data_IF_338163610376
#
_entry.id   IF_338163610376
#
_cell.length_a   1.000
_cell.length_b   1.000
_cell.length_c   1.000
_cell.angle_alpha   90.00
_cell.angle_beta   90.00
_cell.angle_gamma   90.00
#
_symmetry.space_group_name_H-M   'P 1'
#
loop_
_entity.id
_entity.type
_entity.pdbx_description
1 polymer ?
#
# COMPACT_ATOMS: atom_id res chain seq x y z
N UNK A 1 -7.23 -19.78 7.07
CA UNK A 1 -7.35 -20.15 8.56
C UNK A 1 -5.80 -19.74 9.41
N UNK A 2 -5.95 -19.52 10.54
CA UNK A 2 -4.72 -18.99 11.38
C UNK A 2 -3.88 -20.52 11.64
N UNK A 3 -3.93 -21.70 10.82
CA UNK A 3 -3.14 -22.70 11.45
C UNK A 3 -1.98 -22.49 11.00
N UNK A 4 -1.42 -23.51 11.42
CA UNK A 4 -0.46 -23.66 11.23
C UNK A 4 0.71 -23.50 10.52
N UNK A 5 1.84 -23.00 9.61
CA UNK A 5 2.35 -22.81 8.41
C UNK A 5 3.28 -23.44 8.50
N UNK A 6 3.41 -24.02 6.82
CA UNK A 6 4.73 -25.01 6.74
C UNK A 6 5.51 -23.89 5.93
N UNK A 7 5.62 -22.78 5.47
CA UNK A 7 5.72 -21.16 4.58
C UNK A 7 6.31 -20.56 5.53
N UNK A 8 7.76 -19.97 6.14
CA UNK A 8 8.13 -19.34 7.07
C UNK A 8 9.13 -18.91 6.71
N UNK A 9 9.82 -17.74 7.26
CA UNK A 9 11.42 -17.44 6.97
C UNK A 9 11.79 -17.14 5.64
N UNK A 10 10.73 -17.24 4.55
CA UNK A 10 11.52 -16.45 3.22
C UNK A 10 12.13 -14.96 3.03
N UNK A 11 12.55 -15.39 1.78
CA UNK A 11 12.99 -13.90 1.44
C UNK A 11 12.59 -13.26 0.28
N UNK A 12 11.79 -12.53 -0.01
CA UNK A 12 11.37 -12.53 -1.91
C UNK A 12 11.70 -10.88 -1.59
N UNK A 13 13.05 -10.51 -2.53
CA UNK A 13 13.93 -9.55 -2.66
C UNK A 13 14.28 -9.20 -3.65
N UNK A 14 14.50 -8.06 -4.47
CA UNK A 14 15.10 -7.18 -5.50
C UNK A 14 14.16 -8.07 -6.96
N UNK A 15 13.57 -8.37 -6.72
CA UNK A 15 12.19 -9.10 -7.73
C UNK A 15 11.71 -7.53 -8.79
N UNK A 16 12.10 -7.26 -9.95
CA UNK A 16 11.34 -6.60 -10.75
C UNK A 16 10.04 -6.96 -11.51
N UNK A 17 9.23 -7.36 -10.90
CA UNK A 17 7.68 -7.47 -11.43
C UNK A 17 6.53 -6.60 -12.23
N UNK A 18 6.43 -7.09 -13.25
CA UNK A 18 5.85 -5.98 -14.13
C UNK A 18 4.95 -6.70 -15.17
N UNK A 19 4.08 -5.72 -15.76
CA UNK A 19 3.05 -6.37 -17.00
C UNK A 19 2.11 -7.44 -16.73
N UNK A 20 2.13 -7.70 -15.46
CA UNK A 20 0.71 -8.92 -15.08
C UNK A 20 -0.77 -8.56 -15.66
N UNK A 21 -1.26 -9.75 -15.75
CA UNK A 21 -2.61 -10.15 -16.49
C UNK A 21 -2.78 -8.99 -18.09
N UNK A 22 -3.02 -7.80 -17.78
CA UNK A 22 -2.63 -7.47 -19.14
C UNK A 22 -4.09 -7.72 -19.57
N UNK A 23 -5.01 -6.94 -18.49
CA UNK A 23 -6.33 -6.53 -18.86
C UNK A 23 -7.60 -8.54 -19.17
N UNK A 24 -6.78 -9.04 -18.95
CA UNK A 24 -7.38 -10.95 -19.68
C UNK A 24 -7.81 -11.61 -18.10
N UNK A 25 -7.21 -11.81 -17.19
CA UNK A 25 -7.24 -11.92 -16.04
C UNK A 25 -7.95 -11.55 -15.15
N UNK A 26 -8.56 -11.89 -13.81
CA UNK A 26 -8.46 -11.46 -12.56
C UNK A 26 -8.24 -11.99 -11.75
N UNK A 27 -8.38 -11.45 -10.16
CA UNK A 27 -8.16 -12.34 -9.15
C UNK A 27 -6.22 -12.50 -9.17
N UNK A 28 -5.64 -11.61 -9.35
CA UNK A 28 -4.10 -11.51 -9.77
C UNK A 28 -3.86 -10.42 -8.87
N UNK A 29 -2.25 -10.60 -8.44
CA UNK A 29 -1.50 -9.88 -8.03
C UNK A 29 0.27 -10.10 -8.42
N UNK A 30 0.87 -8.53 -8.17
CA UNK A 30 2.30 -8.96 -8.23
C UNK A 30 3.29 -10.17 -7.27
N UNK A 31 2.89 -9.69 -5.81
CA UNK A 31 2.76 -10.80 -4.98
C UNK A 31 1.92 -10.75 -3.92
N UNK A 32 1.32 -12.30 -4.10
CA UNK A 32 0.42 -12.57 -3.40
C UNK A 32 0.65 -13.97 -1.99
N UNK A 33 -0.15 -13.37 -0.91
CA UNK A 33 0.70 -14.52 -0.09
C UNK A 33 -0.75 -14.81 0.68
N UNK A 34 -1.10 -15.83 1.64
CA UNK A 34 -1.75 -16.69 2.91
C UNK A 34 -1.26 -16.98 3.62
N UNK A 35 -2.09 -16.79 4.44
CA UNK A 35 -1.61 -17.93 5.78
C UNK A 35 -0.23 -17.28 7.05
N UNK A 36 0.13 -18.09 8.14
CA UNK A 36 0.91 -17.76 8.79
C UNK A 36 2.30 -17.51 8.04
N UNK A 37 3.31 -16.33 7.77
CA UNK A 37 4.46 -16.32 7.58
C UNK A 37 5.54 -15.75 8.49
N UNK A 38 5.57 -16.38 9.31
CA UNK A 38 6.20 -15.37 10.84
C UNK A 38 7.83 -15.40 10.11
N UNK A 39 8.70 -14.40 10.33
CA UNK A 39 10.51 -14.50 9.90
C UNK A 39 10.02 -13.80 8.44
N UNK A 40 9.48 -13.97 7.62
CA UNK A 40 9.10 -13.75 5.98
C UNK A 40 9.13 -12.01 5.31
N UNK A 41 9.92 -12.12 4.61
CA UNK A 41 10.34 -10.65 4.77
C UNK A 41 10.03 -10.21 3.07
N UNK A 42 9.21 -9.56 2.66
CA UNK A 42 9.10 -8.61 0.83
C UNK A 42 9.93 -7.47 1.21
N UNK A 43 11.32 -7.41 1.07
CA UNK A 43 11.81 -6.08 0.91
C UNK A 43 12.44 -5.97 -0.59
N UNK A 44 12.47 -4.66 -0.60
CA UNK A 44 13.43 -4.22 -1.52
C UNK A 44 12.72 -4.40 -3.29
N UNK A 45 11.54 -5.15 -3.38
CA UNK A 45 10.61 -5.31 -4.81
C UNK A 45 10.29 -4.09 -5.54
N UNK A 46 10.19 -3.95 -7.06
CA UNK A 46 9.54 -3.14 -7.97
C UNK A 46 8.38 -3.99 -8.53
N UNK A 47 6.93 -3.57 -8.28
CA UNK A 47 5.50 -4.16 -9.13
C UNK A 47 5.12 -3.14 -9.58
N UNK A 48 4.80 -3.41 -10.87
CA UNK A 48 3.74 -2.15 -11.67
C UNK A 48 3.62 -2.81 -13.13
N UNK A 49 2.77 -2.07 -13.48
CA UNK A 49 1.61 -2.51 -14.74
C UNK A 49 0.73 -3.58 -14.61
N UNK A 50 -0.39 -3.97 -13.39
CA UNK A 50 -0.78 -4.67 -13.21
C UNK A 50 -2.14 -4.97 -13.06
N UNK A 51 -2.93 -5.07 -14.45
CA UNK A 51 -4.11 -5.00 -14.62
C UNK A 51 -5.07 -6.21 -14.96
N UNK A 52 -5.93 -6.03 -14.36
CA UNK A 52 -6.76 -7.25 -14.19
C UNK A 52 -8.05 -6.98 -15.74
N UNK A 53 -8.75 -7.79 -16.18
CA UNK A 53 -9.91 -7.57 -16.80
C UNK A 53 -11.14 -6.89 -16.63
N UNK A 54 -11.31 -6.40 -15.07
CA UNK A 54 -12.42 -5.62 -14.46
C UNK A 54 -12.00 -5.35 -13.18
N UNK A 55 -12.06 -6.18 -12.40
CA UNK A 55 -12.14 -6.07 -10.51
C UNK A 55 -10.79 -7.24 -10.37
N UNK A 56 -10.13 -6.84 -8.96
CA UNK A 56 -9.46 -7.89 -8.31
C UNK A 56 -7.93 -8.08 -8.75
N UNK A 57 -7.14 -7.05 -8.82
CA UNK A 57 -6.17 -6.84 -9.22
C UNK A 57 -5.40 -6.27 -8.85
N UNK A 58 -4.09 -6.73 -7.87
CA UNK A 58 -3.45 -5.63 -6.84
C UNK A 58 -2.04 -5.87 -6.98
N UNK A 59 -1.52 -4.59 -6.53
CA UNK A 59 -0.31 -4.56 -6.35
C UNK A 59 0.80 -6.17 -5.95
N UNK A 60 0.25 -5.52 -4.28
CA UNK A 60 0.28 -6.19 -2.77
C UNK A 60 -1.09 -7.22 -3.03
N UNK A 61 -1.44 -8.30 -2.65
CA UNK A 61 -2.50 -8.86 -2.30
C UNK A 61 -2.14 -10.10 -1.05
N UNK A 62 -2.31 -9.11 0.02
CA UNK A 62 -2.21 -10.06 1.31
C UNK A 62 -3.46 -11.33 1.50
N UNK A 63 -4.00 -12.25 0.99
CA UNK A 63 -4.87 -12.88 0.85
C UNK A 63 -5.09 -13.43 2.31
N UNK A 64 -6.18 -14.43 2.57
CA UNK A 64 -7.05 -15.20 3.52
C UNK A 64 -5.84 -15.23 4.86
N UNK A 65 -5.79 -14.13 5.61
CA UNK A 65 -4.69 -14.17 7.06
C UNK A 65 -4.02 -14.40 7.04
N UNK A 66 -3.13 -13.82 5.66
CA UNK A 66 -1.82 -13.18 5.92
C UNK A 66 -1.50 -12.74 7.50
N UNK A 67 -0.33 -13.22 7.61
CA UNK A 67 -0.13 -12.51 9.40
C UNK A 67 1.92 -12.79 9.88
N UNK A 68 2.03 -11.61 10.57
CA UNK A 68 3.75 -11.55 10.87
C UNK A 68 4.59 -11.61 9.79
N UNK A 69 4.16 -10.60 8.34
CA UNK A 69 5.05 -10.58 7.55
C UNK A 69 5.41 -9.10 7.85
N UNK A 70 6.32 -8.99 6.86
CA UNK A 70 7.22 -7.45 6.89
C UNK A 70 7.28 -7.00 5.59
N UNK A 71 6.93 -6.37 4.98
CA UNK A 71 7.27 -5.61 3.77
C UNK A 71 7.60 -4.28 3.89
N UNK A 72 9.16 -4.40 3.32
CA UNK A 72 9.72 -3.15 3.16
C UNK A 72 10.12 -2.57 1.94
N UNK A 73 10.50 -1.14 1.93
CA UNK A 73 11.28 -0.97 0.76
C UNK A 73 10.91 -1.47 -1.14
N UNK A 74 9.88 -1.45 -0.84
CA UNK A 74 8.94 -1.94 -1.63
C UNK A 74 8.29 -1.04 -2.84
N UNK A 75 8.28 -0.50 -4.20
CA UNK A 75 7.88 0.47 -4.83
C UNK A 75 6.65 -0.54 -5.09
N UNK A 76 5.53 -0.40 -5.37
CA UNK A 76 4.78 -0.50 -6.04
C UNK A 76 3.73 0.69 -7.11
N UNK A 77 3.66 0.52 -8.31
CA UNK A 77 2.84 1.21 -8.93
C UNK A 77 1.76 0.84 -10.18
N UNK A 78 0.91 1.99 -10.53
CA UNK A 78 0.29 1.38 -11.60
C UNK A 78 -0.71 0.24 -11.79
N UNK A 79 -1.53 0.06 -10.73
CA UNK A 79 -2.44 -0.91 -10.42
C UNK A 79 -3.52 -0.90 -10.86
N UNK A 80 -4.16 -1.73 -11.01
CA UNK A 80 -6.04 -1.76 -11.13
C UNK A 80 -6.56 -1.31 -9.60
N UNK A 81 -7.17 -2.54 -8.95
CA UNK A 81 -7.94 -2.26 -8.02
C UNK A 81 -7.03 -1.55 -6.80
N UNK A 82 -6.02 -1.90 -6.35
CA UNK A 82 -5.19 -1.38 -5.23
C UNK A 82 -4.27 -1.60 -5.60
N UNK A 83 -3.22 -0.69 -4.57
CA UNK A 83 -1.37 -1.05 -4.92
C UNK A 83 -1.22 -1.95 -3.49
N UNK A 84 -2.10 -2.19 -2.28
CA UNK A 84 -2.31 -2.87 -1.31
C UNK A 84 -3.17 -3.32 -0.60
N UNK A 85 -3.35 -4.87 -0.98
CA UNK A 85 -4.84 -5.42 -0.30
C UNK A 85 -4.57 -6.68 0.62
N UNK A 86 -5.27 -6.52 1.74
CA UNK A 86 -5.47 -7.66 2.97
C UNK A 86 -6.34 -8.08 2.99
N UNK A 87 -6.89 -9.00 2.87
CA UNK A 87 -7.97 -9.67 3.63
C UNK A 87 -7.81 -10.63 4.78
N UNK A 88 -8.32 -9.81 5.98
CA UNK A 88 -7.81 -10.03 7.55
C UNK A 88 -6.48 -10.48 7.67
N UNK A 89 -6.11 -10.85 8.82
CA UNK A 89 -4.43 -11.16 9.57
C UNK A 89 -4.36 -10.00 10.39
N UNK A 90 -3.05 -10.43 10.99
CA UNK A 90 -2.54 -10.19 12.12
C UNK A 90 -0.65 -9.66 12.19
N UNK A 91 -0.85 -8.19 13.05
CA UNK A 91 0.60 -8.32 13.26
C UNK A 91 1.40 -8.07 11.86
N UNK A 92 0.96 -7.47 10.65
CA UNK A 92 1.79 -7.48 9.40
C UNK A 92 2.28 -5.83 9.58
N UNK A 93 3.23 -5.71 8.90
CA UNK A 93 4.44 -4.18 9.11
C UNK A 93 4.48 -4.15 7.86
N UNK A 94 4.27 -2.66 7.57
CA UNK A 94 4.96 -2.07 5.75
C UNK A 94 5.31 -0.68 6.58
N UNK A 95 6.48 -1.02 6.05
CA UNK A 95 7.53 0.50 6.27
C UNK A 95 8.60 0.72 5.29
N UNK A 96 8.21 1.84 4.95
CA UNK A 96 9.05 2.33 4.35
C UNK A 96 8.84 2.22 2.63
N UNK A 97 7.42 2.13 1.86
CA UNK A 97 7.31 1.64 0.88
C UNK A 97 6.95 2.92 -0.09
N UNK A 98 6.64 2.86 -1.22
CA UNK A 98 5.73 3.07 -2.06
C UNK A 98 4.81 2.97 -2.44
N UNK A 99 3.66 3.44 -2.89
CA UNK A 99 2.30 2.87 -3.13
C UNK A 99 2.01 3.87 -3.59
N UNK A 100 1.54 3.95 -5.82
CA UNK A 100 1.99 5.26 -6.56
C UNK A 100 0.83 4.84 -7.47
N UNK A 101 -0.09 5.48 -8.43
CA UNK A 101 -0.80 5.64 -9.15
C UNK A 101 -1.33 4.51 -9.62
N UNK A 102 -2.22 3.53 -8.42
CA UNK A 102 -3.17 3.21 -8.51
C UNK A 102 -4.58 3.33 -8.97
N UNK A 103 -5.53 3.19 -9.82
CA UNK A 103 -6.03 3.02 -10.53
C UNK A 103 -7.58 3.26 -9.53
N UNK A 104 -8.42 4.10 -10.31
CA UNK A 104 -10.19 4.38 -9.61
C UNK A 104 -11.30 3.12 -9.73
N UNK A 105 -10.57 2.16 -10.16
CA UNK A 105 -11.47 1.15 -10.20
C UNK A 105 -12.42 0.57 -8.74
N UNK A 106 -11.93 0.34 -7.67
CA UNK A 106 -12.59 0.04 -6.71
C UNK A 106 -12.11 -0.13 -5.25
N UNK A 107 -10.71 -0.16 -5.17
CA UNK A 107 -10.35 -0.53 -3.40
C UNK A 107 -9.06 0.69 -2.84
N UNK A 108 -8.90 1.63 -3.82
CA UNK A 108 -7.97 2.56 -3.29
C UNK A 108 -6.55 2.79 -3.70
N UNK A 109 -5.97 3.28 -2.94
CA UNK A 109 -4.89 3.13 -2.40
C UNK A 109 -4.42 1.64 -1.50
N UNK A 110 -4.58 1.39 -0.21
CA UNK A 110 -4.81 0.89 0.35
C UNK A 110 -5.99 0.19 0.77
N UNK A 111 -6.46 -0.92 0.73
CA UNK A 111 -7.49 -1.24 1.57
C UNK A 111 -7.09 -2.70 2.42
N UNK A 112 -8.33 -2.74 3.27
CA UNK A 112 -8.47 -3.78 4.28
C UNK A 112 -10.01 -4.43 3.96
N UNK A 113 -10.24 -6.18 3.64
CA UNK A 113 -11.33 -6.64 3.58
C UNK A 113 -11.24 -7.32 4.94
N UNK A 114 -12.13 -7.17 5.95
CA UNK A 114 -12.40 -7.89 7.57
C UNK A 114 -13.44 -8.71 6.97
N UNK A 115 -13.13 -10.15 7.81
CA UNK A 115 -14.21 -11.24 7.86
C UNK A 115 -14.54 -11.14 9.50
N UNK A 116 -14.57 -10.71 10.44
CA UNK A 116 -14.83 -10.24 12.22
C UNK A 116 -14.20 -9.39 12.65
N UNK A 117 -14.29 -9.16 13.99
CA UNK A 117 -14.06 -8.20 14.80
C UNK A 117 -12.50 -8.73 15.41
N UNK A 118 -11.80 -8.36 14.68
CA UNK A 118 -10.13 -9.50 15.92
C UNK A 118 -10.28 -8.19 17.10
N UNK A 119 -9.66 -9.02 18.17
CA UNK A 119 -8.94 -8.25 19.37
C UNK A 119 -7.40 -7.49 19.26
N UNK A 120 -6.81 -8.21 17.88
CA UNK A 120 -5.76 -8.19 17.83
C UNK A 120 -5.63 -7.10 16.86
N UNK A 121 -4.15 -6.80 16.57
CA UNK A 121 -3.69 -5.30 15.50
C UNK A 121 -3.30 -6.15 14.25
N UNK A 122 -4.18 -5.40 13.07
CA UNK A 122 -4.13 -6.10 11.80
C UNK A 122 -2.72 -5.81 11.37
N UNK A 123 -2.25 -4.74 11.19
CA UNK A 123 -1.22 -4.00 10.89
C UNK A 123 -0.73 -2.74 11.42
N UNK A 124 0.94 -2.84 11.05
CA UNK A 124 1.28 -1.23 11.22
C UNK A 124 2.14 -0.66 10.10
N UNK A 125 1.53 0.33 9.73
CA UNK A 125 1.50 1.02 8.21
C UNK A 125 2.44 2.78 8.70
N UNK A 126 3.79 2.40 8.28
CA UNK A 126 4.65 3.61 9.35
C UNK A 126 5.51 4.18 7.36
N UNK A 127 5.80 4.86 7.75
CA UNK A 127 6.75 5.84 7.13
C UNK A 127 6.67 4.88 5.46
N UNK A 128 5.78 5.08 5.00
CA UNK A 128 5.06 4.64 3.47
C UNK A 128 5.05 6.08 2.64
N UNK A 129 4.56 6.22 1.40
CA UNK A 129 4.45 6.95 0.47
C UNK A 129 3.23 6.76 -0.15
N UNK A 130 2.28 7.41 -0.27
CA UNK A 130 1.44 7.28 -1.15
C UNK A 130 1.19 8.24 -1.93
N UNK A 131 1.65 7.92 -3.73
CA UNK A 131 1.31 8.72 -4.73
C UNK A 131 0.11 8.91 -5.64
N UNK A 132 -0.61 9.55 -5.41
CA UNK A 132 -2.41 9.34 -6.64
C UNK A 132 -2.24 10.63 -7.36
N UNK A 133 -3.01 9.97 -8.42
CA UNK A 133 -3.09 10.76 -9.78
C UNK A 133 -4.27 10.86 -10.33
N UNK A 134 -5.13 10.62 -9.81
CA UNK A 134 -6.70 10.46 -9.82
C UNK A 134 -7.24 12.09 -9.41
N UNK A 135 -7.64 12.21 -10.49
CA UNK A 135 -8.41 13.72 -10.64
C UNK A 135 -9.74 13.40 -10.15
N UNK A 136 -9.87 12.68 -8.70
CA UNK A 136 -11.84 12.85 -8.38
C UNK A 136 -10.91 13.51 -6.47
N UNK A 137 -12.07 13.62 -6.29
CA UNK A 137 -12.38 14.14 -4.67
C UNK A 137 -12.87 13.18 -3.68
N UNK A 138 -12.95 12.89 -2.78
CA UNK A 138 -13.71 11.78 -1.73
C UNK A 138 -12.50 10.26 -2.11
N UNK A 139 -11.62 10.48 -2.95
CA UNK A 139 -10.65 9.21 -3.21
C UNK A 139 -10.31 8.73 -1.99
N UNK A 140 -10.72 7.05 -1.92
CA UNK A 140 -10.02 6.07 -0.77
C UNK A 140 -8.01 5.85 -0.85
N UNK A 141 -8.02 6.70 -0.08
CA UNK A 141 -6.37 6.26 0.38
C UNK A 141 -6.40 5.23 1.48
N UNK A 142 -7.17 5.04 2.27
CA UNK A 142 -7.45 3.67 2.97
C UNK A 142 -9.04 3.43 3.09
N UNK A 143 -9.00 2.19 2.64
CA UNK A 143 -10.73 1.53 2.54
C UNK A 143 -10.79 0.83 3.92
N UNK A 144 -11.54 0.61 4.00
CA UNK A 144 -11.88 -0.41 5.35
C UNK A 144 -13.34 -1.54 4.88
N UNK A 145 -13.43 -2.79 4.63
CA UNK A 145 -14.76 -3.07 4.20
C UNK A 145 -14.57 -4.18 5.25
N UNK A 146 -15.73 -4.33 6.21
CA UNK A 146 -16.20 -4.94 7.16
C UNK A 146 -17.87 -5.19 7.63
N UNK A 147 -17.91 -6.70 7.64
CA UNK A 147 -19.29 -7.02 8.04
C UNK A 147 -20.03 -5.89 8.89
N UNK A 148 -19.75 -5.30 10.05
CA UNK A 148 -20.05 -4.66 10.89
C UNK A 148 -19.68 -3.31 10.93
N UNK A 149 -20.77 -2.28 11.08
CA UNK A 149 -19.36 -0.87 10.30
C UNK A 149 -19.27 0.19 12.09
N UNK A 150 -19.42 -0.88 12.89
CA UNK A 150 -19.22 -0.73 14.75
C UNK A 150 -17.80 -0.86 15.27
N UNK A 151 -17.35 -2.00 14.37
CA UNK A 151 -16.24 -2.67 14.15
C UNK A 151 -14.38 -1.86 13.70
N UNK A 152 -14.21 -0.72 14.73
CA UNK A 152 -12.82 -0.02 13.99
C UNK A 152 -11.87 -1.35 13.75
N UNK A 153 -11.46 -1.37 12.83
CA UNK A 153 -9.95 -2.13 12.37
C UNK A 153 -8.68 -1.64 13.56
N UNK A 154 -8.46 -2.58 14.25
CA UNK A 154 -6.94 -2.04 15.19
C UNK A 154 -5.74 -2.28 13.95
N UNK A 155 -5.32 -0.92 13.51
CA UNK A 155 -4.45 -0.64 12.55
C UNK A 155 -3.80 0.81 13.46
N UNK A 156 -2.45 0.42 13.32
CA UNK A 156 -1.62 1.80 13.27
C UNK A 156 -0.74 1.95 12.30
N UNK A 157 -1.34 3.40 11.74
CA UNK A 157 -0.33 4.30 10.67
C UNK A 157 -0.26 5.45 11.31
N UNK A 158 1.23 5.94 10.86
CA UNK A 158 1.69 6.97 11.40
C UNK A 158 2.84 7.50 10.47
N UNK A 159 3.38 8.64 10.77
CA UNK A 159 4.40 9.02 9.81
C UNK A 159 4.66 8.84 8.49
N UNK A 160 3.71 9.01 7.77
CA UNK A 160 3.39 8.73 5.99
C UNK A 160 2.93 9.92 5.80
N UNK A 161 3.72 9.80 4.03
CA UNK A 161 3.19 10.91 2.93
C UNK A 161 1.98 10.55 2.40
N UNK A 162 1.29 11.20 1.89
CA UNK A 162 0.06 11.39 1.55
C UNK A 162 0.11 12.32 0.00
N UNK A 163 0.17 12.21 -0.68
CA UNK A 163 -0.24 13.03 -1.86
C UNK A 163 -0.92 12.18 -3.09
N UNK A 164 -1.62 13.55 -3.60
CA UNK A 164 -2.60 13.78 -5.00
C UNK A 164 -2.26 14.79 -5.33
N UNK A 165 -1.85 14.43 -7.10
CA UNK A 165 -1.10 15.55 -7.86
C UNK A 165 -2.26 16.87 -8.11
N UNK A 166 -3.37 16.55 -8.18
CA UNK A 166 -4.52 17.49 -7.87
C UNK A 166 -4.92 18.36 -6.63
N UNK A 167 -4.36 17.97 -5.78
CA UNK A 167 -4.96 18.29 -4.70
C UNK A 167 -6.13 18.12 -3.83
N UNK A 168 -7.14 16.75 -4.50
CA UNK A 168 -8.10 16.17 -4.54
C UNK A 168 -8.39 16.15 -3.00
N UNK A 169 -9.17 16.03 -2.43
CA UNK A 169 -9.69 15.82 -1.16
C UNK A 169 -9.61 14.07 -0.98
N UNK A 170 -9.07 13.51 0.04
CA UNK A 170 -8.59 12.16 0.21
C UNK A 170 -8.98 11.77 1.84
N UNK A 171 -10.01 9.87 1.29
CA UNK A 171 -10.79 9.87 2.55
C UNK A 171 -9.90 8.43 3.22
N UNK A 172 -9.91 8.11 4.12
CA UNK A 172 -9.74 7.34 5.01
C UNK A 172 -10.47 6.40 5.90
N UNK A 173 -10.38 5.11 6.24
CA UNK A 173 -10.82 3.81 7.28
C UNK A 173 -12.29 4.05 7.01
N UNK A 174 -12.83 3.30 8.08
CA UNK A 174 -14.17 2.73 7.71
C UNK A 174 -15.31 3.97 7.61
N UNK A 175 -14.92 5.15 8.30
CA UNK A 175 -15.66 6.29 8.39
C UNK A 175 -15.51 7.47 7.54
N UNK A 176 -14.96 7.20 6.03
CA UNK A 176 -14.77 7.58 5.16
C UNK A 176 -14.71 9.67 5.59
N UNK A 177 -13.61 9.21 6.78
CA UNK A 177 -13.09 10.58 6.84
C UNK A 177 -11.92 10.90 6.10
N UNK A 178 -12.12 12.56 6.53
CA UNK A 178 -11.02 13.14 5.50
C UNK A 178 -9.82 13.69 6.91
N UNK A 179 -8.73 13.85 6.62
CA UNK A 179 -7.59 13.80 6.96
C UNK A 179 -7.69 14.28 8.12
N UNK A 180 -7.70 15.47 8.35
CA UNK A 180 -8.32 15.77 10.22
C UNK A 180 -8.94 15.03 10.80
N UNK A 181 -10.32 15.07 10.18
CA UNK A 181 -10.78 13.79 11.01
C UNK A 181 -10.15 12.43 11.26
N UNK A 182 -9.52 11.87 10.28
CA UNK A 182 -8.97 10.66 10.68
C UNK A 182 -7.78 11.24 12.04
N UNK A 183 -7.18 11.91 11.62
CA UNK A 183 -6.36 12.43 13.00
C UNK A 183 -6.46 12.26 14.13
N UNK A 184 -8.12 12.91 14.45
CA UNK A 184 -8.87 12.94 15.56
C UNK A 184 -9.04 11.79 15.84
N UNK A 185 -9.10 10.70 15.27
CA UNK A 185 -9.35 9.40 15.85
C UNK A 185 -7.57 8.64 16.13
N UNK A 186 -6.92 9.53 16.73
CA UNK A 186 -5.13 8.88 16.92
C UNK A 186 -4.76 7.86 15.63
N UNK A 187 -5.15 8.47 14.98
CA UNK A 187 -3.97 7.59 13.15
C UNK A 187 -3.67 9.11 12.89
N UNK A 188 -2.41 8.43 12.12
CA UNK A 188 -1.46 9.13 11.39
C UNK A 188 -0.91 10.84 12.04
N UNK A 189 -1.19 10.89 13.04
CA UNK A 189 -1.28 12.28 13.86
C UNK A 189 0.48 12.83 13.83
N UNK A 190 1.70 12.03 13.01
CA UNK A 190 2.42 12.62 12.46
C UNK A 190 2.84 12.54 11.14
N UNK A 191 1.78 12.40 10.06
CA UNK A 191 1.90 12.00 8.55
C UNK A 191 1.34 13.40 8.49
N UNK A 192 1.80 13.47 7.20
CA UNK A 192 1.34 14.57 5.80
C UNK A 192 0.75 14.33 4.76
N UNK A 193 -0.19 15.36 4.69
CA UNK A 193 -0.79 15.60 3.23
C UNK A 193 0.44 16.53 2.47
N UNK A 194 1.30 16.19 1.62
CA UNK A 194 2.11 17.09 1.23
C UNK A 194 3.13 16.31 -0.45
N UNK A 195 3.73 17.20 -1.13
CA UNK A 195 4.09 16.05 -2.18
C UNK A 195 5.66 16.48 -1.48
N UNK A 196 6.23 14.51 -2.10
CA UNK A 196 7.51 13.97 -1.77
C UNK A 196 8.61 14.60 -2.05
N UNK A 197 8.39 15.25 -3.44
CA UNK A 197 9.04 16.07 -4.06
C UNK A 197 9.84 14.96 -5.31
N UNK A 198 9.54 13.74 -5.50
CA UNK A 198 9.55 12.87 -6.91
C UNK A 198 10.56 13.59 -7.89
N UNK A 199 11.87 13.21 -8.40
CA UNK A 199 12.28 13.74 -10.22
C UNK A 199 11.27 12.92 -11.01
N UNK A 200 10.92 13.46 -11.92
CA UNK A 200 9.69 12.87 -12.89
C UNK A 200 9.45 11.37 -12.88
N UNK A 201 8.50 11.56 -11.16
CA UNK A 201 7.01 10.86 -11.00
C UNK A 201 6.36 11.26 -12.25
N UNK A 202 5.84 11.77 -12.71
CA UNK A 202 4.49 12.14 -13.63
C UNK A 202 5.30 11.62 -15.01
N UNK A 203 6.60 12.05 -15.45
CA UNK A 203 6.56 12.16 -16.55
C UNK A 203 7.16 10.72 -17.42
N UNK A 204 7.51 9.72 -16.29
CA UNK A 204 8.47 8.69 -15.97
C UNK A 204 8.58 7.72 -15.05
N UNK A 205 7.36 7.76 -14.10
CA UNK A 205 7.10 6.65 -13.60
C UNK A 205 8.29 6.54 -12.24
N UNK A 206 9.53 7.60 -12.24
CA UNK A 206 9.98 7.57 -11.61
C UNK A 206 9.93 7.69 -10.07
N UNK A 207 10.04 6.12 -8.88
CA UNK A 207 10.02 6.78 -7.67
C UNK A 207 11.42 6.26 -6.92
N UNK A 208 11.92 6.51 -7.40
CA UNK A 208 13.32 6.40 -6.87
C UNK A 208 14.10 7.28 -6.58
N UNK A 209 14.03 8.35 -7.46
CA UNK A 209 14.54 9.75 -7.27
C UNK A 209 13.57 11.07 -6.28
N UNK A 210 13.94 10.85 -4.92
CA UNK A 210 13.32 11.58 -4.23
C UNK A 210 14.20 12.61 -3.68
N UNK A 211 14.28 13.96 -3.81
CA UNK A 211 14.63 14.80 -3.47
C UNK A 211 15.20 14.67 -2.05
N UNK A 212 16.50 15.13 -1.53
CA UNK A 212 16.76 15.13 0.07
C UNK A 212 16.31 16.30 0.90
N UNK A 213 15.58 17.31 0.09
CA UNK A 213 14.71 18.26 0.75
C UNK A 213 13.46 18.20 1.08
N UNK A 214 13.08 16.98 0.12
CA UNK A 214 11.67 16.30 0.96
C UNK A 214 11.16 15.95 1.99
N UNK A 215 10.06 16.80 2.45
CA UNK A 215 9.27 16.30 3.54
C UNK A 215 8.99 15.33 4.08
N UNK A 216 8.55 14.41 3.26
CA UNK A 216 8.90 12.57 3.65
C UNK A 216 10.31 12.32 3.80
N UNK A 217 11.35 12.33 3.45
CA UNK A 217 12.45 12.22 4.43
C UNK A 217 12.91 12.81 5.30
N UNK A 218 12.96 14.47 5.68
CA UNK A 218 12.94 15.57 6.40
C UNK A 218 12.39 15.22 7.90
N UNK A 219 10.87 14.76 7.73
CA UNK A 219 9.88 15.19 8.60
C UNK A 219 9.46 13.84 9.12
N UNK A 220 8.85 12.83 8.31
CA UNK A 220 8.78 11.51 8.23
C UNK A 220 9.58 10.22 8.30
N UNK A 221 10.65 10.90 8.20
CA UNK A 221 11.71 9.55 8.05
C UNK A 221 11.74 8.88 6.72
N UNK A 222 11.59 8.66 5.81
CA UNK A 222 11.16 8.20 4.47
C UNK A 222 12.93 7.83 4.41
N UNK A 223 13.12 6.92 3.64
CA UNK A 223 14.46 6.10 3.71
C UNK A 223 14.58 6.06 1.95
N UNK A 224 14.89 6.70 1.31
CA UNK A 224 15.22 6.35 -0.09
C UNK A 224 15.77 4.96 -0.73
N UNK A 225 14.86 4.41 -1.42
CA UNK A 225 14.86 3.11 -1.89
C UNK A 225 15.82 3.06 -3.13
N UNK A 226 16.61 2.17 -2.93
CA UNK A 226 17.91 2.05 -4.15
C UNK A 226 16.99 1.64 -5.47
N UNK A 227 17.60 2.04 -6.74
CA UNK A 227 16.84 1.77 -7.58
C UNK A 227 17.45 0.15 -7.74
N UNK A 228 16.33 -0.53 -8.57
CA UNK A 228 16.97 -1.98 -9.27
C UNK A 228 17.66 -1.63 -10.43
N UNK A 229 18.51 -2.33 -10.91
CA UNK A 229 19.38 -2.43 -12.13
C UNK A 229 18.41 -2.73 -13.15
N UNK A 230 17.60 -3.63 -12.78
CA UNK A 230 16.04 -3.92 -14.13
C UNK A 230 15.04 -2.95 -14.01
N UNK A 231 15.19 -1.64 -13.40
CA UNK A 231 14.06 -0.61 -14.09
C UNK A 231 14.55 -0.12 -15.05
N UNK A 232 13.60 0.35 -15.51
CA UNK A 232 13.41 1.35 -16.92
C UNK A 232 12.28 2.03 -16.59
N UNK A 233 12.58 3.24 -17.20
CA UNK A 233 11.86 4.56 -17.32
C UNK A 233 10.64 4.59 -18.18
N UNK A 234 9.60 4.70 -17.50
CA UNK A 234 7.94 4.32 -18.14
C UNK A 234 6.78 4.45 -17.20
N UNK A 235 5.82 4.99 -17.89
CA UNK A 235 4.43 4.71 -17.52
C UNK A 235 4.16 4.37 -18.73
#
# INVERSE_FOLDING_TARGET
SYDESSCYNHRISFNYIHHIGQYILSDLAGIYTCGLLNGTLIINNVLHDIYGYFLYDWGLYLADGTSQLMITNTIVYNTGSAALTMIYGFNNTFQNNILARSSNQSDGALSLYRRESPNHLSFTFRHNIIYDIVNESGRWIFQVQAPDPFSSPFVIMDYNCYFNTYGNMMIFGLGRLVFSEWQETNHDMNSFITDPLFIHAESQCNFFNISIGSPAVKNLGFIPIKQLFQWKSGC
#
